data_IF_412843731918
#
_entry.id   IF_412843731918
#
_cell.length_a   1.000
_cell.length_b   1.000
_cell.length_c   1.000
_cell.angle_alpha   90.00
_cell.angle_beta   90.00
_cell.angle_gamma   90.00
#
_symmetry.space_group_name_H-M   'P 1'
#
loop_
_entity.id
_entity.type
_entity.pdbx_description
1 polymer ?
#
# COMPACT_ATOMS: atom_id res chain seq x y z
N UNK A 1 -2.99 28.49 -15.83
CA UNK A 1 -1.19 28.16 -15.26
C UNK A 1 -1.44 26.91 -15.05
N UNK A 2 -0.51 26.16 -15.84
CA UNK A 2 -0.31 24.63 -15.57
C UNK A 2 -0.39 24.13 -14.06
N UNK A 3 -1.21 23.14 -14.08
CA UNK A 3 -1.20 22.58 -12.83
C UNK A 3 0.19 22.65 -12.07
N UNK A 4 0.42 23.56 -10.98
CA UNK A 4 1.81 24.12 -10.16
C UNK A 4 2.70 22.76 -10.07
N UNK A 5 3.72 23.35 -10.04
CA UNK A 5 4.57 22.27 -10.66
C UNK A 5 4.86 21.34 -9.05
N UNK A 6 3.89 20.46 -8.48
CA UNK A 6 4.21 20.13 -7.11
C UNK A 6 5.17 18.80 -7.23
N UNK A 7 5.14 18.19 -7.75
CA UNK A 7 6.62 17.14 -7.96
C UNK A 7 7.87 17.58 -8.07
N UNK A 8 8.19 19.21 -8.06
CA UNK A 8 9.06 19.62 -7.81
C UNK A 8 9.81 19.76 -6.18
N UNK A 9 8.49 19.73 -5.54
CA UNK A 9 9.04 19.65 -3.55
C UNK A 9 9.23 18.13 -3.37
N UNK A 10 9.10 17.17 -3.80
CA UNK A 10 9.14 15.90 -3.08
C UNK A 10 10.55 15.71 -2.79
N UNK A 11 11.03 14.98 -2.39
CA UNK A 11 12.33 14.67 -1.99
C UNK A 11 12.67 13.95 -3.53
N UNK A 12 14.02 13.71 -3.70
CA UNK A 12 14.54 12.69 -4.76
C UNK A 12 13.97 11.62 -4.52
N UNK A 13 13.73 10.48 -5.70
CA UNK A 13 13.16 9.69 -5.64
C UNK A 13 13.80 8.18 -5.69
N UNK A 14 14.66 7.91 -4.75
CA UNK A 14 16.00 7.28 -4.39
C UNK A 14 15.72 6.11 -3.33
N UNK A 15 14.99 5.10 -2.94
CA UNK A 15 14.70 4.45 -4.51
C UNK A 15 13.80 4.53 -4.93
N UNK A 16 13.82 4.19 -6.42
CA UNK A 16 12.42 4.32 -7.07
C UNK A 16 11.55 2.96 -7.13
N UNK A 17 10.36 3.25 -6.56
CA UNK A 17 9.70 2.41 -6.50
C UNK A 17 8.39 2.20 -7.35
N UNK A 18 8.80 2.35 -8.56
CA UNK A 18 8.25 2.21 -9.80
C UNK A 18 9.10 0.59 -10.26
N UNK A 19 10.01 0.77 -10.22
CA UNK A 19 10.90 -0.38 -10.68
C UNK A 19 10.41 -1.58 -9.75
N UNK A 20 10.69 -1.87 -8.57
CA UNK A 20 9.82 -2.84 -7.40
C UNK A 20 8.63 -3.14 -8.54
N UNK A 21 7.47 -2.04 -8.77
CA UNK A 21 6.38 -2.42 -9.43
C UNK A 21 6.73 -3.55 -10.88
N UNK A 22 7.33 -2.73 -11.83
CA UNK A 22 7.96 -3.36 -12.69
C UNK A 22 8.32 -4.86 -12.51
N UNK A 23 9.58 -4.89 -11.96
CA UNK A 23 9.89 -6.38 -11.55
C UNK A 23 9.01 -7.28 -10.74
N UNK A 24 8.11 -6.83 -10.11
CA UNK A 24 6.74 -7.54 -9.86
C UNK A 24 5.63 -7.76 -10.50
N UNK A 25 5.29 -7.13 -11.59
CA UNK A 25 4.82 -7.38 -13.10
C UNK A 25 5.95 -8.47 -13.70
N UNK A 26 6.54 -8.29 -13.94
CA UNK A 26 7.51 -9.10 -15.06
C UNK A 26 7.60 -10.52 -13.94
N UNK A 27 7.28 -10.93 -12.73
CA UNK A 27 7.03 -12.02 -11.98
C UNK A 27 5.88 -12.54 -12.19
N UNK A 28 5.12 -12.11 -12.80
CA UNK A 28 3.19 -12.79 -12.53
C UNK A 28 2.99 -13.21 -14.14
N UNK A 29 2.84 -14.33 -14.03
CA UNK A 29 3.24 -15.71 -15.22
C UNK A 29 2.45 -15.08 -16.45
N UNK A 30 1.00 -13.92 -16.37
CA UNK A 30 0.30 -13.16 -17.49
C UNK A 30 1.58 -12.12 -18.32
N UNK A 31 2.44 -11.46 -17.75
CA UNK A 31 3.21 -10.50 -17.87
C UNK A 31 4.31 -11.00 -18.44
N UNK A 32 5.23 -12.22 -17.50
CA UNK A 32 6.48 -12.58 -18.09
C UNK A 32 7.07 -12.49 -19.33
N UNK A 33 5.90 -12.08 -20.17
CA UNK A 33 6.36 -12.35 -21.53
C UNK A 33 6.75 -10.95 -22.36
N UNK A 34 6.04 -9.68 -21.49
CA UNK A 34 6.36 -8.27 -22.01
C UNK A 34 7.65 -7.42 -22.47
N UNK A 35 8.10 -7.35 -23.18
CA UNK A 35 9.02 -7.05 -24.37
C UNK A 35 9.41 -5.71 -23.53
N UNK A 36 8.30 -4.77 -23.93
CA UNK A 36 8.35 -3.51 -23.48
C UNK A 36 8.89 -3.21 -22.03
N UNK A 37 7.90 -4.09 -21.18
CA UNK A 37 8.27 -4.03 -19.52
C UNK A 37 9.70 -4.21 -19.19
N UNK A 38 10.42 -5.42 -19.61
CA UNK A 38 11.34 -5.61 -19.65
C UNK A 38 12.65 -4.83 -20.14
N UNK A 39 12.42 -3.83 -21.76
CA UNK A 39 12.96 -2.91 -22.50
C UNK A 39 12.99 -1.75 -20.84
N UNK A 40 11.73 -0.93 -20.68
CA UNK A 40 11.74 -0.01 -19.29
C UNK A 40 12.70 -0.22 -18.00
N UNK A 41 12.75 -1.61 -17.30
CA UNK A 41 13.54 -2.15 -16.60
C UNK A 41 14.57 -1.99 -17.18
N UNK A 42 15.18 -2.80 -18.20
CA UNK A 42 17.00 -2.56 -18.30
C UNK A 42 17.29 -1.03 -19.01
N UNK A 43 16.49 0.04 -19.16
CA UNK A 43 17.29 1.12 -19.51
C UNK A 43 17.00 1.82 -18.05
N UNK A 44 16.16 1.72 -17.04
CA UNK A 44 16.51 2.56 -15.80
C UNK A 44 17.45 1.71 -15.13
N UNK A 45 17.77 0.45 -15.13
CA UNK A 45 18.81 -0.33 -14.47
C UNK A 45 20.31 -0.23 -15.33
N UNK A 46 20.34 0.72 -16.60
CA UNK A 46 21.25 1.23 -17.27
C UNK A 46 21.64 2.33 -17.01
N UNK A 47 20.34 3.11 -17.24
CA UNK A 47 20.51 4.24 -16.28
C UNK A 47 21.25 4.92 -14.99
N UNK A 48 20.40 4.22 -14.08
CA UNK A 48 20.89 3.90 -12.25
C UNK A 48 22.13 3.14 -11.93
N UNK A 49 22.30 2.51 -13.23
CA UNK A 49 23.96 1.80 -12.92
C UNK A 49 24.03 1.07 -11.63
N UNK A 50 22.60 -0.09 -11.84
CA UNK A 50 22.20 -0.76 -10.75
C UNK A 50 22.98 -2.28 -10.70
N UNK A 51 23.65 -2.52 -10.39
CA UNK A 51 24.62 -3.52 -10.36
C UNK A 51 24.33 -4.86 -9.39
N UNK A 52 23.95 -4.60 -7.93
CA UNK A 52 23.66 -5.33 -7.34
C UNK A 52 22.14 -5.82 -7.48
N UNK A 53 21.18 -5.23 -7.97
CA UNK A 53 19.63 -5.21 -8.08
C UNK A 53 19.37 -5.90 -9.50
N UNK A 54 20.67 -5.66 -10.74
CA UNK A 54 20.26 -6.54 -11.49
C UNK A 54 20.57 -8.14 -11.39
N UNK A 55 21.54 -8.57 -10.44
CA UNK A 55 22.08 -9.89 -10.04
C UNK A 55 20.61 -10.48 -9.43
N UNK A 56 20.09 -9.62 -7.97
CA UNK A 56 18.91 -10.48 -7.57
C UNK A 56 17.81 -10.29 -8.70
N UNK A 57 17.32 -9.78 -9.23
CA UNK A 57 16.51 -9.53 -10.73
C UNK A 57 16.69 -10.87 -11.45
N UNK A 58 18.16 -10.85 -12.14
CA UNK A 58 18.31 -11.93 -13.01
C UNK A 58 18.02 -13.14 -12.59
N UNK A 59 18.38 -13.47 -10.80
CA UNK A 59 17.92 -14.48 -10.28
C UNK A 59 16.72 -14.97 -10.01
N UNK A 60 15.62 -13.93 -9.36
CA UNK A 60 14.15 -13.99 -9.31
C UNK A 60 13.32 -14.37 -10.91
N UNK A 61 13.98 -13.71 -11.93
CA UNK A 61 13.30 -13.69 -13.16
C UNK A 61 13.78 -15.11 -13.71
N UNK A 62 15.03 -15.27 -13.54
CA UNK A 62 15.43 -16.26 -14.20
C UNK A 62 16.41 -15.77 -15.93
N UNK A 63 16.27 -14.79 -15.53
CA UNK A 63 16.90 -14.86 -16.78
C UNK A 63 18.92 -14.37 -17.10
N UNK A 64 18.95 -15.04 -18.14
CA UNK A 64 20.30 -14.93 -18.94
C UNK A 64 21.24 -13.51 -18.11
N UNK A 65 22.54 -13.80 -17.55
CA UNK A 65 23.07 -12.46 -16.64
C UNK A 65 23.99 -11.98 -17.85
N UNK A 66 23.90 -10.49 -18.27
CA UNK A 66 24.86 -10.04 -19.22
C UNK A 66 26.30 -9.70 -18.77
N UNK A 67 27.20 -10.15 -18.58
CA UNK A 67 28.38 -10.29 -17.82
C UNK A 67 29.72 -8.93 -18.10
N UNK A 68 28.94 -8.44 -19.61
CA UNK A 68 29.85 -7.42 -19.81
C UNK A 68 28.99 -6.26 -19.34
N UNK A 69 28.13 -6.02 -19.04
CA UNK A 69 27.14 -4.72 -18.77
C UNK A 69 27.19 -5.04 -17.21
N UNK A 70 27.14 -6.09 -16.59
CA UNK A 70 27.60 -5.79 -15.38
C UNK A 70 28.81 -5.55 -15.07
N UNK A 71 29.91 -5.73 -15.28
CA UNK A 71 31.41 -5.84 -15.58
C UNK A 71 31.35 -4.06 -15.29
N UNK A 72 31.12 -3.54 -16.63
CA UNK A 72 30.54 -1.95 -16.48
C UNK A 72 30.05 -1.54 -15.60
N UNK A 73 29.46 -1.52 -15.14
CA UNK A 73 28.05 -1.12 -13.97
C UNK A 73 29.17 -1.41 -12.77
N UNK A 74 29.83 -2.36 -12.48
CA UNK A 74 30.41 -2.67 -10.83
C UNK A 74 32.17 -1.26 -11.41
N UNK A 75 32.44 -1.10 -12.16
CA UNK A 75 33.68 -0.47 -12.51
C UNK A 75 32.86 0.56 -12.47
N UNK A 76 32.20 1.50 -12.96
CA UNK A 76 31.54 2.92 -12.68
C UNK A 76 31.14 2.84 -11.37
N UNK A 77 30.44 2.26 -10.80
CA UNK A 77 30.54 2.03 -9.21
C UNK A 77 31.28 1.92 -8.46
N UNK A 78 32.34 1.34 -8.71
CA UNK A 78 33.52 1.51 -7.78
C UNK A 78 34.37 2.58 -7.85
N UNK A 79 34.32 3.49 -9.31
CA UNK A 79 35.07 4.70 -9.47
C UNK A 79 33.97 5.85 -8.54
N UNK A 80 32.58 5.79 -8.44
CA UNK A 80 32.24 6.62 -7.80
C UNK A 80 31.79 6.60 -6.11
N UNK A 81 31.99 5.46 -5.55
CA UNK A 81 32.63 4.70 -4.65
C UNK A 81 33.64 5.57 -3.62
N UNK A 82 34.80 5.45 -4.80
CA UNK A 82 35.98 5.81 -4.72
C UNK A 82 35.93 7.53 -4.30
N UNK A 83 35.32 8.28 -5.26
CA UNK A 83 35.10 9.78 -5.38
C UNK A 83 34.49 10.15 -4.09
N UNK A 84 33.35 8.96 -3.57
CA UNK A 84 32.32 9.48 -2.80
C UNK A 84 33.06 9.52 -1.30
N UNK A 85 33.83 8.27 -1.52
CA UNK A 85 34.97 7.92 0.11
C UNK A 85 36.08 9.13 0.17
N UNK A 86 36.78 9.64 -0.94
CA UNK A 86 37.57 10.58 -0.73
C UNK A 86 36.97 11.81 -0.88
N UNK A 87 35.78 11.87 -1.02
CA UNK A 87 34.74 13.53 -0.48
C UNK A 87 34.47 13.29 0.73
N UNK A 88 33.98 11.98 2.03
CA UNK A 88 33.76 12.12 3.08
C UNK A 88 35.33 12.38 3.83
N UNK A 89 36.31 11.92 3.27
CA UNK A 89 37.73 12.31 4.16
C UNK A 89 38.22 13.20 3.91
N UNK A 90 38.02 14.37 2.81
CA UNK A 90 37.92 15.72 2.31
C UNK A 90 37.54 16.60 3.10
N UNK A 91 35.95 15.80 3.74
CA UNK A 91 35.21 16.46 4.52
C UNK A 91 35.49 16.61 5.92
N UNK A 92 35.93 14.93 6.08
CA UNK A 92 36.10 14.96 7.75
C UNK A 92 37.89 15.45 8.23
N UNK A 93 38.24 16.00 7.11
CA UNK A 93 40.30 16.38 7.73
C UNK A 93 39.60 18.18 7.48
N UNK A 94 39.08 18.25 6.82
CA UNK A 94 38.86 19.88 6.51
C UNK A 94 37.50 20.80 6.36
N UNK A 95 36.34 20.29 6.83
CA UNK A 95 34.65 20.86 6.80
C UNK A 95 34.40 20.39 8.19
N UNK A 96 33.25 20.79 8.48
CA UNK A 96 32.24 20.71 9.62
C UNK A 96 31.76 19.90 9.65
N UNK A 97 30.66 19.39 10.79
CA UNK A 97 30.01 18.12 10.40
C UNK A 97 28.82 18.51 9.85
N UNK A 98 28.48 19.47 9.17
CA UNK A 98 27.11 19.75 8.24
C UNK A 98 27.60 19.21 7.18
N UNK A 99 29.01 19.15 6.92
CA UNK A 99 29.33 18.68 5.06
C UNK A 99 30.17 17.66 5.24
N UNK A 100 30.53 17.32 6.33
CA UNK A 100 30.24 15.27 6.34
C UNK A 100 28.98 14.64 6.92
N UNK A 101 28.19 15.41 6.85
CA UNK A 101 26.97 14.53 7.27
C UNK A 101 26.57 14.81 5.53
N UNK A 102 26.13 15.34 4.65
CA UNK A 102 26.34 15.94 3.34
C UNK A 102 26.77 14.93 2.20
N UNK A 103 28.18 14.58 2.36
CA UNK A 103 28.94 13.63 2.02
C UNK A 103 28.49 12.25 2.42
N UNK A 104 28.17 11.98 3.63
CA UNK A 104 27.94 10.90 3.86
C UNK A 104 26.40 10.15 3.83
N UNK A 105 25.50 10.82 3.01
CA UNK A 105 23.64 11.08 2.74
C UNK A 105 24.20 10.87 1.51
N UNK A 106 24.63 11.38 0.38
CA UNK A 106 24.83 11.44 -1.16
C UNK A 106 25.40 9.59 -1.34
N UNK A 107 26.20 9.77 -0.51
CA UNK A 107 27.18 8.20 -0.19
C UNK A 107 26.14 7.14 -0.16
N UNK A 108 25.05 7.14 1.31
CA UNK A 108 24.00 6.54 0.82
C UNK A 108 22.81 6.76 0.58
N UNK A 109 22.49 7.86 -0.24
CA UNK A 109 21.66 7.33 -1.41
C UNK A 109 22.05 7.06 -2.93
N UNK A 110 23.49 7.16 -3.19
CA UNK A 110 24.08 6.45 -3.69
C UNK A 110 24.16 4.86 -3.88
N UNK A 111 24.42 4.36 -3.06
CA UNK A 111 23.97 3.06 -2.49
C UNK A 111 22.55 2.29 -2.65
N UNK A 112 21.82 3.18 -2.39
CA UNK A 112 20.25 3.15 -2.22
C UNK A 112 19.89 2.95 -3.57
N UNK A 113 20.55 4.10 -4.98
CA UNK A 113 20.56 3.75 -6.12
C UNK A 113 20.66 2.50 -6.57
N UNK A 114 22.15 1.78 -6.31
CA UNK A 114 22.32 0.85 -6.51
C UNK A 114 21.67 -0.36 -6.43
N UNK A 115 21.16 -0.12 -4.94
CA UNK A 115 20.22 -1.43 -5.05
C UNK A 115 20.39 -2.17 -3.75
N UNK A 116 22.18 -2.07 -3.14
CA UNK A 116 22.39 -2.99 -2.19
C UNK A 116 21.92 -2.66 -1.06
N UNK A 117 21.22 -3.43 -0.30
CA UNK A 117 19.84 -3.59 0.80
C UNK A 117 21.29 -3.13 2.07
N UNK A 118 22.55 -3.94 2.16
CA UNK A 118 22.96 -3.97 3.79
C UNK A 118 24.16 -2.91 4.07
N UNK A 119 24.53 -2.34 2.72
CA UNK A 119 25.64 -1.18 2.48
C UNK A 119 24.78 -0.56 2.41
N UNK A 120 23.87 0.12 2.18
CA UNK A 120 22.47 0.96 2.45
C UNK A 120 22.17 1.39 3.49
N UNK A 121 21.78 0.46 4.50
CA UNK A 121 21.03 0.05 5.75
C UNK A 121 22.42 0.88 6.73
N UNK A 122 23.67 -0.05 6.42
CA UNK A 122 24.83 0.55 7.28
C UNK A 122 25.17 2.39 7.76
N UNK A 123 25.37 2.58 6.24
CA UNK A 123 25.29 3.89 5.38
C UNK A 123 24.75 4.90 6.34
N UNK A 124 23.55 4.02 6.08
CA UNK A 124 22.52 5.18 6.60
C UNK A 124 22.02 5.24 7.93
N UNK A 125 22.37 4.43 9.14
CA UNK A 125 22.80 4.37 10.49
C UNK A 125 23.86 5.33 10.63
N UNK A 126 25.07 5.05 10.16
CA UNK A 126 25.96 5.97 10.18
C UNK A 126 26.11 7.21 10.16
N UNK A 127 24.91 7.78 8.93
CA UNK A 127 24.49 9.28 8.56
C UNK A 127 23.62 9.62 9.90
N UNK A 128 22.67 8.74 10.48
CA UNK A 128 21.54 9.21 11.66
C UNK A 128 22.66 9.33 12.95
N UNK A 129 23.97 8.38 13.10
CA UNK A 129 24.79 8.97 14.73
C UNK A 129 25.01 10.07 14.13
N UNK A 130 25.49 10.79 13.39
CA UNK A 130 26.14 11.93 12.53
C UNK A 130 25.39 13.42 12.30
N UNK A 131 23.97 13.30 12.34
CA UNK A 131 23.07 14.29 12.37
C UNK A 131 22.87 14.71 13.51
N UNK A 132 22.49 16.04 13.94
CA UNK A 132 22.06 16.73 14.74
C UNK A 132 20.68 17.05 14.69
N UNK A 133 20.02 17.52 13.57
CA UNK A 133 18.93 18.47 13.19
C UNK A 133 17.79 16.99 13.23
N UNK A 134 16.72 17.32 13.85
CA UNK A 134 15.44 16.42 14.22
C UNK A 134 15.13 16.22 12.49
N UNK A 135 14.77 17.16 12.10
CA UNK A 135 13.71 17.36 10.85
C UNK A 135 15.21 16.38 9.59
N UNK A 136 16.18 16.37 9.61
CA UNK A 136 17.00 15.54 9.21
C UNK A 136 17.35 14.26 9.31
N UNK A 137 16.89 13.66 10.65
CA UNK A 137 16.83 12.72 11.23
C UNK A 137 15.76 11.96 10.83
N UNK A 138 14.47 12.76 10.49
CA UNK A 138 13.19 12.33 9.91
C UNK A 138 13.54 11.82 8.28
N UNK A 139 14.07 12.73 7.73
CA UNK A 139 14.54 12.35 5.83
C UNK A 139 15.59 11.11 6.17
N UNK A 140 16.00 11.22 6.83
CA UNK A 140 16.87 9.78 6.94
C UNK A 140 15.67 8.84 7.33
N UNK A 141 15.72 8.53 8.31
CA UNK A 141 14.45 7.68 8.50
C UNK A 141 13.13 7.00 7.51
N UNK A 142 12.72 8.23 6.77
CA UNK A 142 11.70 8.29 5.50
C UNK A 142 12.45 7.27 4.23
N UNK A 143 14.04 7.36 4.12
CA UNK A 143 14.76 6.74 3.04
C UNK A 143 14.66 5.18 3.84
N UNK A 144 15.14 5.05 4.93
CA UNK A 144 15.00 3.19 5.45
C UNK A 144 13.45 2.76 5.38
N UNK A 145 12.47 3.95 5.66
CA UNK A 145 11.17 3.32 5.30
C UNK A 145 10.49 2.99 3.72
N UNK A 146 11.40 3.65 2.77
CA UNK A 146 11.37 3.34 1.17
C UNK A 146 11.86 1.84 0.94
N UNK A 147 13.21 2.15 1.41
CA UNK A 147 14.04 0.69 1.24
C UNK A 147 13.27 -0.43 2.00
N UNK A 148 13.09 -0.40 2.69
CA UNK A 148 12.01 -1.31 3.86
C UNK A 148 10.89 -1.60 2.50
N UNK A 149 10.07 -0.59 1.93
CA UNK A 149 9.06 -1.03 1.43
C UNK A 149 9.40 -1.44 -0.54
N UNK A 150 10.28 -0.69 -0.75
CA UNK A 150 11.02 -1.80 -1.85
C UNK A 150 11.54 -3.34 -1.69
N UNK A 151 11.86 -3.51 -0.99
CA UNK A 151 11.79 -4.99 -0.53
C UNK A 151 10.93 -5.66 0.30
N UNK A 152 9.66 -5.26 0.68
CA UNK A 152 8.57 -5.65 1.36
C UNK A 152 9.24 -6.42 2.81
N UNK A 153 10.32 -5.64 3.76
CA UNK A 153 10.86 -6.39 4.43
C UNK A 153 9.92 -5.51 5.87
N UNK A 154 9.07 -6.42 6.13
CA UNK A 154 8.14 -5.95 7.55
C UNK A 154 8.52 -5.49 8.58
N UNK A 155 9.70 -6.44 9.10
CA UNK A 155 10.28 -5.55 10.27
C UNK A 155 11.19 -4.45 10.44
N UNK A 156 11.64 -4.35 9.41
CA UNK A 156 12.11 -2.96 8.72
C UNK A 156 11.74 -1.80 9.29
N UNK A 157 10.70 -2.10 8.23
CA UNK A 157 9.47 -0.66 8.23
C UNK A 157 8.99 -0.90 9.64
N UNK A 158 8.28 -1.83 10.40
CA UNK A 158 7.56 -1.45 11.69
C UNK A 158 8.59 -0.70 12.80
N UNK A 159 9.96 -1.11 12.48
CA UNK A 159 10.98 -0.65 14.01
C UNK A 159 11.17 1.21 13.19
N UNK A 160 11.04 1.29 12.14
CA UNK A 160 11.55 2.95 11.50
C UNK A 160 10.39 3.31 11.65
N UNK A 161 9.01 3.03 11.79
CA UNK A 161 8.17 3.60 11.51
C UNK A 161 7.95 4.25 13.14
N UNK A 162 8.08 3.21 13.99
CA UNK A 162 7.86 3.20 15.48
C UNK A 162 8.92 4.63 16.17
N UNK A 163 10.41 4.39 15.17
CA UNK A 163 11.25 5.67 15.54
C UNK A 163 10.28 6.84 15.05
N UNK A 164 10.21 7.10 13.61
CA UNK A 164 9.58 8.01 13.34
C UNK A 164 8.20 8.90 14.19
N UNK A 165 7.64 7.75 14.44
CA UNK A 165 6.42 8.48 15.39
C UNK A 165 7.00 9.43 16.76
N UNK A 166 8.09 8.32 17.57
CA UNK A 166 9.01 8.80 19.14
C UNK A 166 9.30 10.46 17.98
N UNK A 167 10.16 10.67 17.16
CA UNK A 167 11.05 11.67 17.09
C UNK A 167 9.84 12.91 16.48
N UNK A 168 8.63 12.03 15.75
CA UNK A 168 7.73 13.39 15.47
C UNK A 168 6.99 14.12 16.77
N UNK A 169 7.02 13.23 17.64
CA UNK A 169 6.46 13.35 18.91
C UNK A 169 7.06 14.77 19.83
N UNK A 170 8.61 14.59 19.39
CA UNK A 170 9.82 15.08 20.26
C UNK A 170 9.34 16.47 19.49
N UNK A 171 8.86 16.87 18.30
CA UNK A 171 9.26 17.67 17.57
C UNK A 171 9.31 18.12 15.89
N UNK A 172 8.30 17.24 15.22
CA UNK A 172 8.49 17.17 14.12
C UNK A 172 7.40 18.29 13.23
N UNK A 173 8.13 18.69 12.13
CA UNK A 173 7.17 19.53 11.37
C UNK A 173 6.21 18.95 10.91
N UNK A 174 4.90 19.82 10.36
CA UNK A 174 3.48 19.35 10.02
C UNK A 174 4.07 18.72 8.80
N UNK A 175 4.27 18.76 7.89
CA UNK A 175 5.07 18.24 6.33
C UNK A 175 5.12 16.93 6.91
N UNK A 176 6.22 16.41 7.85
CA UNK A 176 6.95 15.52 7.67
C UNK A 176 5.89 14.62 8.91
N UNK A 177 4.86 14.89 9.31
CA UNK A 177 4.06 14.35 10.16
C UNK A 177 2.44 13.54 8.95
N UNK A 178 2.43 14.81 7.67
CA UNK A 178 1.72 14.05 7.10
C UNK A 178 2.60 12.99 6.23
N UNK A 179 3.72 13.72 5.26
CA UNK A 179 4.60 12.18 5.01
C UNK A 179 4.19 10.45 5.96
N UNK A 180 4.86 10.54 7.43
CA UNK A 180 4.68 9.48 8.00
C UNK A 180 3.06 9.08 7.58
N UNK A 181 2.17 9.96 7.58
CA UNK A 181 0.65 9.08 7.81
C UNK A 181 0.93 8.37 6.47
N UNK A 182 1.02 8.78 5.49
CA UNK A 182 1.37 8.26 3.88
C UNK A 182 1.65 7.13 4.15
N UNK A 183 3.07 7.21 4.22
CA UNK A 183 4.16 5.86 4.56
C UNK A 183 3.43 4.67 5.87
N UNK A 184 3.00 5.18 6.86
CA UNK A 184 1.88 4.24 7.55
C UNK A 184 0.89 3.77 6.78
N UNK A 185 -0.11 4.39 5.88
CA UNK A 185 -0.94 4.49 5.55
C UNK A 185 -0.62 3.33 4.16
N UNK A 186 0.36 3.42 3.11
CA UNK A 186 0.73 2.54 2.37
C UNK A 186 0.77 1.34 3.15
N UNK A 187 1.95 1.30 4.51
CA UNK A 187 1.71 0.19 4.85
C UNK A 187 1.10 -0.91 5.16
N UNK A 188 0.17 0.08 6.04
CA UNK A 188 -0.72 -0.78 6.90
C UNK A 188 -1.88 -1.38 5.46
N UNK A 189 -1.94 -0.80 4.18
CA UNK A 189 -2.39 -1.59 2.42
C UNK A 189 -1.44 -3.07 2.91
N UNK A 190 -0.10 -2.80 3.06
CA UNK A 190 0.81 -4.10 3.07
C UNK A 190 0.34 -5.33 3.76
N UNK A 191 -0.20 -5.08 4.89
CA UNK A 191 -0.50 -5.96 5.75
C UNK A 191 -1.95 -6.03 5.97
N UNK A 192 -2.77 -5.55 5.31
CA UNK A 192 -4.49 -5.86 5.32
C UNK A 192 -5.38 -4.96 6.69
N UNK A 193 -4.65 -3.97 7.34
CA UNK A 193 -5.40 -3.17 7.78
C UNK A 193 -5.56 -1.59 6.86
N UNK A 194 -6.99 -2.22 6.68
CA UNK A 194 -7.78 -0.79 5.39
C UNK A 194 -8.26 0.18 6.37
N UNK A 195 -8.81 -0.14 7.92
CA UNK A 195 -9.05 0.82 8.71
C UNK A 195 -8.03 1.95 9.18
N UNK A 196 -7.25 1.58 9.74
CA UNK A 196 -5.91 2.56 9.76
C UNK A 196 -5.84 3.28 8.30
N UNK A 197 -5.42 2.19 7.28
CA UNK A 197 -4.83 3.13 6.12
C UNK A 197 -6.24 4.05 5.64
N UNK A 198 -7.44 3.77 5.99
CA UNK A 198 -8.42 5.16 5.45
C UNK A 198 -8.29 6.12 6.09
N UNK A 199 -8.05 6.28 7.59
CA UNK A 199 -7.89 7.35 8.31
C UNK A 199 -6.68 8.31 8.19
N UNK A 200 -5.28 7.70 7.94
CA UNK A 200 -4.55 8.22 7.39
C UNK A 200 -4.43 8.64 5.97
N UNK A 201 -5.19 7.89 5.10
CA UNK A 201 -5.47 8.72 3.45
C UNK A 201 -5.54 9.48 3.76
N UNK A 202 -7.44 10.25 4.39
CA UNK A 202 -7.99 11.05 4.03
C UNK A 202 -7.55 11.75 5.08
N UNK A 203 -7.06 11.50 6.28
CA UNK A 203 -6.28 13.06 6.86
C UNK A 203 -5.17 13.46 5.76
N UNK A 204 -4.52 13.21 5.03
CA UNK A 204 -3.53 13.64 4.40
C UNK A 204 -3.71 13.58 2.61
N UNK A 205 -4.89 13.90 2.48
CA UNK A 205 -5.44 14.26 0.67
C UNK A 205 -5.42 15.60 0.35
N UNK A 206 -5.55 16.16 1.37
CA UNK A 206 -5.21 17.98 1.67
C UNK A 206 -3.91 18.25 1.14
N UNK A 207 -2.92 17.91 1.70
CA UNK A 207 -1.81 18.12 1.85
C UNK A 207 -0.72 17.28 1.73
N UNK A 208 -1.13 16.46 0.81
CA UNK A 208 -0.12 15.73 -0.16
C UNK A 208 1.02 16.27 -0.80
N UNK A 209 2.00 15.77 -0.48
CA UNK A 209 3.45 16.09 -0.70
C UNK A 209 4.09 15.03 -1.10
N UNK A 210 4.05 14.05 -0.91
CA UNK A 210 4.32 12.88 -1.20
C UNK A 210 5.16 11.95 -2.30
N UNK A 211 5.28 12.65 -3.22
CA UNK A 211 5.36 12.72 -5.20
C UNK A 211 6.57 11.00 -4.70
N UNK A 212 7.57 11.16 -4.24
CA UNK A 212 8.79 10.40 -3.99
C UNK A 212 8.10 8.70 -3.80
N UNK A 213 6.55 8.48 -3.42
CA UNK A 213 6.34 7.25 -3.30
C UNK A 213 5.10 6.93 -4.11
N UNK A 214 4.49 7.91 -4.49
CA UNK A 214 3.01 7.79 -5.76
C UNK A 214 3.26 9.65 -6.26
N UNK A 215 2.02 9.03 -7.61
CA UNK A 215 1.30 10.41 -8.08
C UNK A 215 -0.02 10.88 -7.43
N UNK A 216 0.17 12.07 -7.39
CA UNK A 216 -1.54 12.46 -6.94
C UNK A 216 -2.57 12.01 -7.10
N UNK A 217 -2.67 11.38 -8.24
CA UNK A 217 -3.80 10.86 -8.71
C UNK A 217 -3.90 9.35 -8.30
N UNK A 218 -2.83 8.57 -8.64
CA UNK A 218 -3.09 7.30 -8.29
C UNK A 218 -2.91 7.18 -6.53
N UNK A 219 -2.36 8.09 -5.77
CA UNK A 219 -2.97 8.22 -3.86
C UNK A 219 -4.55 8.32 -3.68
N UNK A 220 -5.25 9.51 -4.69
CA UNK A 220 -6.30 9.53 -4.29
C UNK A 220 -6.96 7.91 -4.79
N UNK A 221 -6.62 7.53 -5.93
CA UNK A 221 -7.27 5.97 -6.67
C UNK A 221 -7.18 4.83 -4.88
N UNK A 222 -5.81 5.14 -4.21
CA UNK A 222 -5.47 4.10 -3.20
C UNK A 222 -6.86 4.81 -2.03
N UNK A 223 -6.54 6.06 -1.79
CA UNK A 223 -7.27 6.47 -1.17
C UNK A 223 -9.00 6.28 -1.53
N UNK A 224 -9.60 6.40 -2.66
CA UNK A 224 -10.95 6.15 -2.30
C UNK A 224 -11.26 4.33 -1.95
N UNK A 225 -10.18 3.06 -2.63
CA UNK A 225 -10.56 2.03 -2.55
C UNK A 225 -10.42 1.60 -1.59
N UNK A 226 -9.74 2.26 -0.11
CA UNK A 226 -9.32 1.95 1.14
C UNK A 226 -10.53 2.37 2.15
N UNK A 227 -11.24 3.56 1.47
CA UNK A 227 -12.20 4.20 1.98
C UNK A 227 -13.59 3.37 1.77
N UNK A 228 -13.65 2.77 0.62
CA UNK A 228 -15.13 2.07 0.73
C UNK A 228 -15.15 0.72 1.40
N UNK A 229 -13.75 0.17 1.44
CA UNK A 229 -13.72 -0.90 2.73
C UNK A 229 -14.12 -0.67 3.69
N UNK A 230 -13.42 0.77 4.53
CA UNK A 230 -13.08 0.80 6.39
C UNK A 230 -14.16 1.50 6.47
N UNK A 231 -15.13 2.36 5.60
CA UNK A 231 -15.70 3.37 6.34
C UNK A 231 -17.28 3.26 6.08
N UNK A 232 -18.19 3.56 7.27
CA UNK A 232 -19.69 3.36 7.25
C UNK A 232 -20.05 4.27 6.03
N UNK A 233 -21.15 4.57 5.02
CA UNK A 233 -21.76 4.93 4.46
C UNK A 233 -22.12 6.53 4.56
N UNK A 234 -22.31 6.48 5.80
CA UNK A 234 -22.53 8.16 5.95
C UNK A 234 -21.28 9.01 6.30
N UNK A 235 -19.85 8.24 6.50
CA UNK A 235 -18.49 9.03 6.74
C UNK A 235 -18.07 8.98 5.15
N UNK A 236 -18.49 8.09 4.60
CA UNK A 236 -18.08 7.70 2.88
C UNK A 236 -19.12 9.41 2.28
N UNK A 237 -19.97 9.49 2.50
CA UNK A 237 -20.87 10.69 1.88
C UNK A 237 -20.15 11.90 2.92
N UNK A 238 -20.04 11.98 3.37
CA UNK A 238 -18.89 13.42 3.86
C UNK A 238 -17.83 13.97 3.58
N UNK A 239 -16.92 12.26 4.00
CA UNK A 239 -15.10 12.47 3.68
C UNK A 239 -15.22 11.92 2.02
N UNK A 240 -15.26 11.47 1.66
CA UNK A 240 -15.20 11.38 -0.02
C UNK A 240 -16.17 11.45 -1.40
N UNK A 241 -16.88 11.40 -0.75
CA UNK A 241 -18.47 11.97 -2.18
C UNK A 241 -18.43 13.18 -2.06
N UNK A 242 -18.52 13.72 -1.21
CA UNK A 242 -18.29 15.61 -0.95
C UNK A 242 -17.36 15.99 -0.96
N UNK A 243 -15.99 15.35 -0.65
CA UNK A 243 -14.82 16.17 -0.47
C UNK A 243 -14.40 16.58 -1.84
N UNK A 244 -13.88 18.07 -1.88
CA UNK A 244 -14.14 18.73 -2.82
C UNK A 244 -12.86 18.15 -3.91
N UNK A 245 -11.52 18.34 -2.85
CA UNK A 245 -9.96 17.78 -3.26
C UNK A 245 -10.21 16.33 -4.22
N UNK A 246 -11.18 15.26 -3.49
CA UNK A 246 -11.04 14.35 -4.33
C UNK A 246 -12.31 14.14 -5.30
N UNK A 247 -12.57 15.11 -5.62
CA UNK A 247 -13.83 15.36 -6.36
C UNK A 247 -13.18 15.92 -7.90
N UNK A 248 -12.87 17.07 -7.24
CA UNK A 248 -11.45 17.03 -8.58
C UNK A 248 -11.01 16.42 -9.48
N UNK A 249 -9.92 15.67 -8.55
CA UNK A 249 -9.21 14.23 -9.67
C UNK A 249 -10.08 13.52 -9.95
N UNK A 250 -10.76 12.84 -9.27
CA UNK A 250 -11.78 12.33 -9.90
C UNK A 250 -12.34 12.19 -11.17
N UNK A 251 -12.59 13.91 -11.78
CA UNK A 251 -13.07 14.22 -12.90
C UNK A 251 -11.94 13.37 -14.08
N UNK A 252 -10.62 13.58 -13.78
CA UNK A 252 -9.38 13.26 -14.62
C UNK A 252 -9.69 11.45 -14.43
N UNK A 253 -10.19 10.83 -13.77
CA UNK A 253 -10.24 9.48 -13.22
C UNK A 253 -11.81 8.74 -13.54
N UNK A 254 -12.21 8.54 -14.77
CA UNK A 254 -13.54 8.18 -14.56
C UNK A 254 -14.38 7.04 -14.19
N UNK A 255 -13.09 5.94 -14.07
CA UNK A 255 -13.61 4.37 -13.42
C UNK A 255 -13.37 4.42 -12.26
N UNK A 256 -13.05 5.12 -11.43
CA UNK A 256 -12.94 5.11 -9.54
C UNK A 256 -14.24 5.89 -9.04
N UNK A 257 -14.73 6.77 -10.10
CA UNK A 257 -15.65 7.95 -10.62
C UNK A 257 -17.10 7.22 -10.62
N UNK A 258 -16.93 6.13 -11.59
CA UNK A 258 -18.25 5.29 -12.41
C UNK A 258 -18.20 4.34 -10.74
N UNK A 259 -17.50 3.94 -10.18
CA UNK A 259 -17.10 2.49 -9.13
C UNK A 259 -17.59 3.21 -7.88
N UNK A 260 -17.14 4.07 -7.46
CA UNK A 260 -17.61 4.86 -6.07
C UNK A 260 -18.97 5.42 -6.19
N UNK A 261 -19.59 6.17 -7.39
CA UNK A 261 -21.19 6.58 -7.39
C UNK A 261 -21.69 5.53 -7.78
N UNK A 262 -21.56 4.15 -8.57
CA UNK A 262 -22.37 3.23 -8.70
C UNK A 262 -22.99 2.24 -7.11
N UNK A 263 -22.27 2.11 -6.25
CA UNK A 263 -22.09 1.75 -4.98
C UNK A 263 -22.81 2.72 -3.93
N UNK A 264 -22.84 3.66 -4.10
CA UNK A 264 -23.36 4.88 -3.15
C UNK A 264 -24.94 5.01 -3.54
N UNK A 265 -25.09 4.80 -5.06
CA UNK A 265 -26.24 5.28 -5.99
C UNK A 265 -27.13 3.71 -6.14
N UNK A 266 -26.33 3.12 -5.39
CA UNK A 266 -27.10 1.62 -5.44
C UNK A 266 -27.09 0.74 -6.98
N UNK A 267 -26.25 1.60 -7.66
CA UNK A 267 -26.77 0.89 -8.95
C UNK A 267 -25.45 -0.43 -9.15
N UNK A 268 -26.10 -1.54 -8.83
CA UNK A 268 -25.12 -3.00 -8.72
C UNK A 268 -24.81 -3.47 -9.48
N UNK A 269 -25.75 -3.39 -11.11
CA UNK A 269 -24.86 -4.26 -12.02
C UNK A 269 -23.95 -3.60 -12.48
N UNK A 270 -24.07 -2.34 -12.42
CA UNK A 270 -22.48 -1.21 -12.62
C UNK A 270 -21.43 -1.51 -12.05
N UNK A 271 -21.70 -1.34 -10.61
CA UNK A 271 -20.99 -1.62 -9.64
C UNK A 271 -20.10 -3.24 -10.02
N UNK A 272 -20.91 -4.04 -9.90
CA UNK A 272 -20.29 -5.75 -10.18
C UNK A 272 -19.32 -5.28 -11.66
N UNK A 273 -19.06 -4.27 -12.60
CA UNK A 273 -18.94 -4.33 -13.88
C UNK A 273 -17.17 -4.28 -13.87
N UNK A 274 -17.41 -2.61 -12.79
CA UNK A 274 -16.16 -1.37 -12.35
C UNK A 274 -15.37 -2.37 -11.13
N UNK A 275 -15.99 -3.60 -10.27
CA UNK A 275 -15.08 -4.46 -9.11
C UNK A 275 -14.59 -5.35 -10.41
N UNK A 276 -14.80 -5.89 -11.62
CA UNK A 276 -14.01 -6.77 -12.22
C UNK A 276 -12.79 -6.24 -12.87
N UNK A 277 -13.00 -4.41 -12.85
CA UNK A 277 -11.78 -3.65 -13.51
C UNK A 277 -10.83 -3.33 -12.56
N UNK A 278 -11.27 -3.13 -11.22
CA UNK A 278 -10.75 -3.06 -10.26
C UNK A 278 -9.87 -4.34 -9.57
N UNK A 279 -10.66 -5.47 -9.63
CA UNK A 279 -10.17 -6.40 -9.46
C UNK A 279 -8.81 -6.90 -10.22
N UNK A 280 -8.55 -6.56 -11.55
CA UNK A 280 -7.38 -6.27 -12.48
C UNK A 280 -6.06 -5.20 -12.24
N UNK A 281 -6.75 -4.14 -11.89
CA UNK A 281 -5.82 -3.11 -11.00
C UNK A 281 -4.96 -3.65 -10.39
N UNK A 282 -5.79 -4.30 -9.05
CA UNK A 282 -5.30 -4.62 -7.76
C UNK A 282 -4.24 -5.92 -7.83
N UNK A 283 -4.63 -6.70 -8.94
CA UNK A 283 -3.76 -7.47 -9.60
C UNK A 283 -2.29 -7.59 -9.80
N UNK A 284 -2.48 -6.34 -11.00
CA UNK A 284 -0.79 -5.86 -11.19
C UNK A 284 -0.60 -4.94 -10.35
N UNK A 285 -1.06 -4.87 -8.76
CA UNK A 285 -0.23 -3.56 -7.85
C UNK A 285 0.51 -4.48 -7.57
N UNK A 286 1.63 -3.99 -6.97
CA UNK A 286 2.81 -4.83 -6.10
C UNK A 286 2.21 -4.91 -4.64
N UNK A 287 1.74 -3.69 -3.96
CA UNK A 287 1.26 -3.93 -2.67
C UNK A 287 0.17 -4.40 -2.15
N UNK A 288 -0.80 -4.21 -3.48
CA UNK A 288 -2.15 -5.46 -3.16
C UNK A 288 -1.76 -6.66 -3.75
N UNK A 289 -1.69 -7.18 -4.62
CA UNK A 289 -1.85 -8.40 -4.99
C UNK A 289 -2.04 -9.23 -3.86
N UNK A 290 -1.15 -9.54 -2.80
CA UNK A 290 -1.34 -10.67 -1.80
C UNK A 290 -2.85 -10.47 -1.48
N UNK A 291 -3.24 -9.56 -1.84
CA UNK A 291 -4.63 -9.25 -0.57
C UNK A 291 -5.96 -8.53 -1.94
N UNK A 292 -5.73 -8.43 -2.91
CA UNK A 292 -6.67 -8.77 -3.94
C UNK A 292 -8.03 -9.29 -3.71
N UNK A 293 -7.88 -10.55 -3.42
CA UNK A 293 -9.33 -11.40 -3.65
C UNK A 293 -9.69 -11.20 -2.30
N UNK A 294 -9.22 -10.92 -1.34
CA UNK A 294 -9.64 -10.32 0.09
C UNK A 294 -10.40 -8.85 -0.06
N UNK A 295 -9.75 -8.27 -0.98
CA UNK A 295 -10.30 -6.90 -1.18
C UNK A 295 -11.93 -7.35 -1.72
N UNK A 296 -11.72 -7.72 -3.03
CA UNK A 296 -13.10 -8.53 -3.94
C UNK A 296 -14.25 -9.02 -2.93
N UNK A 297 -13.83 -9.88 -2.20
CA UNK A 297 -14.61 -10.52 -1.29
C UNK A 297 -15.62 -9.58 -0.13
N UNK A 298 -14.77 -8.67 0.18
CA UNK A 298 -15.32 -7.98 1.24
C UNK A 298 -15.98 -6.91 0.83
N UNK A 299 -15.92 -6.10 -0.38
CA UNK A 299 -17.03 -5.47 -1.26
C UNK A 299 -18.10 -6.21 -2.29
N UNK A 300 -18.24 -7.74 -2.16
CA UNK A 300 -19.11 -8.21 -2.19
C UNK A 300 -19.54 -8.56 -1.67
N UNK A 301 -19.24 -8.63 0.09
CA UNK A 301 -19.96 -8.57 1.27
C UNK A 301 -20.84 -7.19 1.60
N UNK A 302 -20.26 -6.00 1.47
CA UNK A 302 -20.57 -5.05 1.77
C UNK A 302 -21.81 -4.54 0.86
N UNK A 303 -21.90 -4.71 -0.58
CA UNK A 303 -22.74 -4.46 -1.74
C UNK A 303 -23.87 -5.37 -0.99
N UNK A 304 -23.94 -6.77 -0.71
CA UNK A 304 -25.08 -7.49 -0.56
C UNK A 304 -25.79 -7.18 0.88
N UNK A 305 -25.16 -6.59 2.12
CA UNK A 305 -25.21 -5.84 3.03
C UNK A 305 -25.98 -4.94 3.14
N UNK A 306 -25.90 -3.63 2.02
CA UNK A 306 -26.34 -2.59 1.59
C UNK A 306 -27.81 -2.51 1.12
N UNK A 307 -28.06 -3.75 0.28
CA UNK A 307 -29.01 -3.88 -0.40
C UNK A 307 -29.92 -4.44 0.96
N UNK A 308 -29.51 -5.24 1.65
CA UNK A 308 -29.98 -6.15 2.39
C UNK A 308 -30.87 -5.90 3.55
N UNK A 309 -30.16 -4.66 4.39
CA UNK A 309 -30.42 -3.78 5.13
C UNK A 309 -31.77 -3.10 5.02
N UNK A 310 -31.77 -2.98 4.23
CA UNK A 310 -33.09 -2.22 3.40
C UNK A 310 -33.95 -3.07 3.34
N UNK A 311 -34.44 -3.81 2.99
CA UNK A 311 -35.33 -5.14 2.88
C UNK A 311 -35.25 -5.89 4.25
N UNK A 312 -36.85 -6.56 4.56
CA UNK A 312 -36.97 -7.43 5.61
C UNK A 312 -37.01 -8.69 4.49
N UNK A 313 -37.20 -8.72 3.68
CA UNK A 313 -37.59 -10.13 2.65
C UNK A 313 -37.37 -9.40 1.49
N UNK A 314 -36.80 -10.39 0.50
CA UNK A 314 -36.57 -9.99 -0.96
C UNK A 314 -36.74 -11.25 -1.67
N UNK A 315 -36.72 -11.40 -2.96
CA UNK A 315 -37.25 -12.48 -3.70
C UNK A 315 -35.29 -12.90 -4.45
N UNK A 316 -35.42 -13.81 -4.86
CA UNK A 316 -34.05 -14.26 -5.05
C UNK A 316 -33.77 -13.81 -6.34
N UNK A 317 -35.01 -13.41 -7.44
CA UNK A 317 -35.30 -13.22 -8.81
C UNK A 317 -35.06 -11.37 -8.77
N UNK A 318 -34.87 -11.02 -7.64
CA UNK A 318 -35.06 -8.86 -7.94
C UNK A 318 -33.66 -9.52 -7.52
N UNK A 319 -32.70 -9.83 -7.14
CA UNK A 319 -31.31 -9.61 -6.38
C UNK A 319 -30.77 -9.68 -7.50
N UNK A 320 -30.79 -10.79 -8.31
CA UNK A 320 -30.37 -11.18 -9.30
C UNK A 320 -30.07 -10.40 -10.70
N UNK A 321 -31.63 -9.78 -10.88
CA UNK A 321 -31.73 -8.74 -11.70
C UNK A 321 -31.29 -7.27 -11.38
N UNK A 322 -30.82 -7.06 -9.77
CA UNK A 322 -30.62 -5.95 -9.53
C UNK A 322 -28.88 -5.84 -9.16
N UNK A 323 -28.09 -7.12 -9.37
CA UNK A 323 -27.04 -7.05 -9.40
C UNK A 323 -26.35 -7.63 -10.82
N UNK A 324 -27.76 -7.74 -11.71
CA UNK A 324 -27.51 -8.11 -13.49
C UNK A 324 -26.24 -9.69 -13.44
N UNK A 325 -26.97 -10.45 -12.55
CA UNK A 325 -26.33 -11.97 -12.24
C UNK A 325 -27.41 -12.95 -12.27
N UNK A 326 -26.62 -14.15 -12.38
CA UNK A 326 -28.13 -15.60 -12.52
C UNK A 326 -28.46 -15.86 -11.17
N UNK A 327 -29.15 -15.77 -10.63
CA UNK A 327 -30.06 -16.50 -9.39
C UNK A 327 -28.90 -17.80 -9.29
N UNK A 328 -28.75 -18.67 -9.80
CA UNK A 328 -27.39 -19.53 -9.10
C UNK A 328 -26.21 -19.00 -8.22
N UNK A 329 -25.71 -18.14 -9.22
CA UNK A 329 -24.75 -17.48 -8.87
C UNK A 329 -25.00 -16.76 -7.31
N UNK A 330 -26.46 -16.28 -7.23
CA UNK A 330 -26.22 -15.58 -6.03
C UNK A 330 -26.72 -16.26 -5.08
N UNK A 331 -26.97 -17.66 -5.00
CA UNK A 331 -27.47 -18.74 -4.17
C UNK A 331 -25.91 -19.04 -3.60
N UNK A 332 -25.09 -19.43 -4.75
CA UNK A 332 -24.27 -19.93 -4.42
C UNK A 332 -22.90 -18.78 -3.40
N UNK A 333 -23.19 -17.57 -3.95
CA UNK A 333 -22.31 -16.81 -3.08
C UNK A 333 -22.99 -16.04 -1.66
N UNK A 334 -24.06 -16.21 -1.69
CA UNK A 334 -25.21 -15.81 -0.56
C UNK A 334 -24.81 -16.93 0.86
N UNK A 335 -24.84 -18.19 0.20
CA UNK A 335 -24.88 -19.40 0.86
C UNK A 335 -23.17 -19.56 1.48
N UNK A 336 -22.58 -19.06 0.79
CA UNK A 336 -21.18 -19.19 1.23
C UNK A 336 -20.60 -17.94 2.34
N UNK A 337 -21.43 -16.69 2.30
CA UNK A 337 -21.40 -15.49 3.22
C UNK A 337 -22.61 -15.52 4.56
N UNK A 338 -23.01 -16.48 4.56
CA UNK A 338 -24.15 -17.06 5.85
C UNK A 338 -23.09 -17.95 6.14
N UNK A 339 -22.74 -19.22 5.33
CA UNK A 339 -21.86 -20.06 6.26
C UNK A 339 -20.69 -19.29 7.18
N UNK A 340 -20.37 -18.09 6.18
CA UNK A 340 -19.30 -18.08 7.44
C UNK A 340 -19.46 -16.98 7.82
N UNK A 341 -21.09 -16.52 7.97
CA UNK A 341 -21.43 -15.66 9.49
C UNK A 341 -21.20 -14.51 9.05
N UNK A 342 -20.90 -14.02 8.11
CA UNK A 342 -20.54 -12.12 7.72
C UNK A 342 -21.64 -12.21 7.06
N UNK A 343 -22.90 -12.36 6.33
CA UNK A 343 -23.88 -12.16 5.93
C UNK A 343 -25.06 -12.70 7.11
N UNK A 344 -26.08 -11.64 7.82
CA UNK A 344 -27.28 -11.93 8.41
C UNK A 344 -28.64 -12.24 7.68
N UNK A 345 -28.47 -13.07 6.81
CA UNK A 345 -29.78 -13.40 6.03
C UNK A 345 -30.02 -15.19 6.10
N UNK A 346 -30.63 -15.62 5.45
CA UNK A 346 -31.40 -17.12 5.12
C UNK A 346 -32.17 -16.97 4.00
N UNK A 347 -31.62 -18.52 3.08
CA UNK A 347 -32.21 -18.06 1.55
C UNK A 347 -33.05 -19.50 1.80
N UNK A 348 -34.01 -19.04 1.46
CA UNK A 348 -35.46 -20.13 0.97
C UNK A 348 -34.97 -20.17 -0.19
N UNK A 349 -34.55 -21.65 -0.96
CA UNK A 349 -34.57 -22.18 -2.25
C UNK A 349 -36.08 -22.24 -2.73
N UNK A 350 -36.59 -22.96 -1.81
CA UNK A 350 -38.08 -23.62 -2.72
C UNK A 350 -39.22 -22.32 -2.51
N UNK A 351 -39.03 -21.82 -1.98
CA UNK A 351 -40.19 -20.14 -1.75
C UNK A 351 -38.96 -18.81 -2.61
N UNK A 352 -37.82 -19.11 -3.01
CA UNK A 352 -37.25 -17.76 -3.25
C UNK A 352 -36.96 -16.75 -3.14
N UNK A 353 -37.18 -16.94 -2.02
CA UNK A 353 -36.86 -15.81 -0.67
C UNK A 353 -35.48 -15.43 -0.27
N UNK A 354 -34.83 -14.65 0.03
CA UNK A 354 -33.82 -13.84 1.40
C UNK A 354 -34.88 -13.51 2.47
N UNK A 355 -34.72 -13.85 3.32
CA UNK A 355 -35.09 -13.33 4.80
C UNK A 355 -33.95 -12.53 5.58
N UNK A 356 -34.10 -11.41 5.83
CA UNK A 356 -32.77 -10.80 6.64
C UNK A 356 -33.02 -10.96 8.41
N UNK A 357 -31.97 -11.68 8.69
CA UNK A 357 -32.32 -11.52 10.53
C UNK A 357 -31.53 -10.75 10.82
N UNK A 358 -32.14 -9.77 12.08
CA UNK A 358 -31.59 -8.40 12.14
C UNK A 358 -31.00 -9.00 13.80
N UNK A 359 -30.18 -9.30 14.08
CA UNK A 359 -28.75 -10.01 15.22
C UNK A 359 -28.99 -8.89 16.18
N UNK A 360 -29.82 -9.01 17.44
CA UNK A 360 -30.03 -7.67 18.79
C UNK A 360 -28.10 -7.56 18.65
N UNK A 361 -28.26 -6.30 18.68
CA UNK A 361 -26.53 -5.93 19.14
C UNK A 361 -26.07 -6.29 20.41
N UNK A 362 -26.65 -6.72 21.48
CA UNK A 362 -26.42 -7.29 22.64
C UNK A 362 -25.81 -9.20 22.57
N UNK A 363 -26.46 -9.77 21.05
CA UNK A 363 -26.08 -10.68 20.67
C UNK A 363 -24.59 -10.97 20.12
N UNK A 364 -24.83 -9.63 18.76
CA UNK A 364 -23.33 -10.03 18.35
C UNK A 364 -22.49 -9.66 18.92
N UNK A 365 -22.53 -8.54 20.60
CA UNK A 365 -21.02 -8.46 21.14
C UNK A 365 -21.09 -9.31 21.90
N UNK A 366 -22.11 -10.29 22.73
CA UNK A 366 -21.58 -11.32 23.01
C UNK A 366 -20.89 -12.30 22.66
N UNK A 367 -21.21 -12.31 21.75
CA UNK A 367 -20.56 -13.89 20.31
C UNK A 367 -18.97 -13.48 20.36
N UNK A 368 -19.17 -11.92 20.00
CA UNK A 368 -17.26 -11.17 19.44
C UNK A 368 -16.89 -11.10 20.83
N UNK A 369 -17.49 -10.96 22.14
CA UNK A 369 -16.47 -10.97 23.28
C UNK A 369 -15.94 -12.40 23.31
N UNK A 370 -16.81 -13.65 23.41
CA UNK A 370 -16.23 -14.55 23.40
C UNK A 370 -15.55 -15.27 22.53
N UNK A 371 -15.49 -15.47 21.21
CA UNK A 371 -14.40 -15.16 20.24
C UNK A 371 -13.19 -14.46 20.59
N UNK A 372 -13.39 -13.51 20.68
CA UNK A 372 -12.00 -12.40 21.36
C UNK A 372 -11.28 -13.70 22.60
N UNK A 373 -12.08 -13.51 23.82
CA UNK A 373 -11.79 -13.80 25.04
C UNK A 373 -11.12 -15.56 24.83
N UNK A 374 -11.72 -16.15 23.89
CA UNK A 374 -10.75 -17.65 23.47
C UNK A 374 -9.71 -17.34 22.73
N UNK A 375 -9.60 -16.47 22.16
CA UNK A 375 -8.04 -16.50 21.23
C UNK A 375 -6.93 -15.43 22.68
N UNK A 376 -7.55 -14.99 23.59
CA UNK A 376 -6.62 -14.45 24.81
C UNK A 376 -6.38 -15.69 25.45
N UNK A 377 -7.13 -16.57 25.66
CA UNK A 377 -6.91 -17.86 26.65
C UNK A 377 -5.88 -18.60 26.00
N UNK A 378 -6.38 -18.83 24.98
CA UNK A 378 -5.12 -19.95 24.28
C UNK A 378 -4.06 -19.29 24.24
N UNK A 379 -3.96 -17.79 24.28
CA UNK A 379 -2.29 -17.09 24.07
C UNK A 379 -1.73 -17.25 25.53
N UNK A 380 -2.37 -16.56 26.32
CA UNK A 380 -2.18 -17.14 28.29
C UNK A 380 -1.76 -18.22 28.18
N UNK A 381 -2.16 -19.28 27.94
CA UNK A 381 -1.91 -20.89 28.04
C UNK A 381 -0.71 -21.09 27.65
N UNK A 382 -0.60 -20.51 26.12
CA UNK A 382 0.98 -20.81 25.57
C UNK A 382 1.94 -20.29 26.68
N UNK A 383 2.23 -19.01 26.91
CA UNK A 383 2.70 -18.18 27.73
C UNK A 383 3.39 -18.91 28.97
N UNK A 384 1.93 -19.14 29.95
CA UNK A 384 2.47 -19.74 30.71
C UNK A 384 2.86 -21.13 30.70
N UNK A 385 2.55 -22.07 29.71
CA UNK A 385 3.80 -23.20 29.72
C UNK A 385 4.75 -22.72 29.42
N UNK A 386 5.58 -21.87 28.65
CA UNK A 386 7.13 -21.43 28.29
C UNK A 386 7.47 -20.55 29.16
N UNK A 387 6.90 -20.06 30.35
CA UNK A 387 7.16 -19.19 31.87
C UNK A 387 7.80 -20.46 32.71
N UNK A 388 6.55 -21.49 32.71
CA UNK A 388 6.85 -22.23 34.27
C UNK A 388 7.45 -23.73 33.61
N UNK A 389 8.42 -23.80 32.49
CA UNK A 389 9.51 -24.30 31.75
C UNK A 389 10.32 -23.56 32.24
#
# INVERSE_FOLDING_TARGET
>A
MPVENLEEEGLEKNPKLELAQYKFLLSLPEHKQDAALKAKLLEAVRADNMAPWYEHICLELNWPVDKDLLARMREQNRLELIKLDDAIEDAEKNLGEMEVREANLKKSEFLCRIGDKTAAETAFRKTYEKTVSLGHRLDIIFHLIRLGLFYLDHDLITRNIDKAKYLIEEGGDWDRRNRLKVYQGIYSVAVRDFKAAANFFLDTVSTFTSYELMDYPTFVRYTVYVAMISLPRNELRDKVVKGAEIQEVLHGLPDVKEYLFALYNCHYAEFFKHLADVELVLRSDYLANPHYRYYVREMRILAYTQLLESYRSLTLQYMAEAFGVDIDYIDQELSRFIAAGRLHAKVDRVGGIVETNRPDNKNWQYQATIKQGDLLLNRIQKLSRVINI
#
